data_IF_147274707401
#
_entry.id   IF_147274707401
#
_cell.length_a   1.000
_cell.length_b   1.000
_cell.length_c   1.000
_cell.angle_alpha   90.00
_cell.angle_beta   90.00
_cell.angle_gamma   90.00
#
_symmetry.space_group_name_H-M   'P 1'
#
loop_
_entity.id
_entity.type
_entity.pdbx_description
1 polymer ?
#
# COMPACT_ATOMS: atom_id res chain seq x y z
N UNK A 1 -5.24 -7.56 23.25
CA UNK A 1 -5.02 -8.84 22.36
C UNK A 1 -5.97 -8.26 20.84
N UNK A 2 -5.33 -8.72 19.24
CA UNK A 2 -6.07 -8.61 18.37
C UNK A 2 -7.06 -10.30 18.65
N UNK A 3 -8.52 -10.10 18.06
CA UNK A 3 -9.43 -11.11 18.52
C UNK A 3 -9.17 -11.56 16.83
N UNK A 4 -9.29 -13.01 17.03
CA UNK A 4 -9.90 -13.78 15.64
C UNK A 4 -10.77 -13.18 14.80
N UNK A 5 -11.56 -12.66 15.66
CA UNK A 5 -12.65 -12.00 14.27
C UNK A 5 -11.91 -11.09 14.14
N UNK A 6 -11.51 -10.05 14.69
CA UNK A 6 -10.63 -8.67 13.76
C UNK A 6 -9.70 -8.99 12.85
N UNK A 7 -8.77 -10.33 12.82
CA UNK A 7 -7.63 -10.81 12.35
C UNK A 7 -8.54 -11.68 11.06
N UNK A 8 -9.64 -11.97 11.08
CA UNK A 8 -10.53 -12.76 9.75
C UNK A 8 -11.21 -11.47 9.01
N UNK A 9 -11.66 -10.11 9.95
CA UNK A 9 -11.97 -8.69 9.35
C UNK A 9 -11.14 -8.51 8.73
N UNK A 10 -9.96 -8.33 8.89
CA UNK A 10 -8.51 -7.75 8.02
C UNK A 10 -8.70 -8.24 6.68
N UNK A 11 -8.13 -9.88 7.06
CA UNK A 11 -7.72 -10.57 5.88
C UNK A 11 -8.94 -10.46 4.62
N UNK A 12 -10.94 -10.49 5.15
CA UNK A 12 -12.01 -10.33 4.31
C UNK A 12 -11.85 -9.20 3.32
N UNK A 13 -11.20 -7.90 4.31
CA UNK A 13 -11.37 -6.69 3.40
C UNK A 13 -9.84 -6.28 2.81
N UNK A 14 -8.81 -7.20 3.17
CA UNK A 14 -7.41 -6.86 1.99
C UNK A 14 -8.01 -7.89 0.73
N UNK A 15 -8.62 -9.05 0.99
CA UNK A 15 -9.04 -9.62 -0.53
C UNK A 15 -10.13 -8.78 -1.00
N UNK A 16 -11.10 -8.44 -0.71
CA UNK A 16 -12.47 -7.68 -1.50
C UNK A 16 -11.88 -6.19 -2.19
N UNK A 17 -11.35 -5.22 -1.20
CA UNK A 17 -10.72 -4.22 -1.89
C UNK A 17 -9.75 -4.24 -3.11
N UNK A 18 -8.72 -5.07 -2.83
CA UNK A 18 -7.94 -5.38 -4.04
C UNK A 18 -8.43 -6.11 -5.37
N UNK A 19 -9.41 -7.18 -4.57
CA UNK A 19 -10.09 -7.60 -6.02
C UNK A 19 -10.99 -6.87 -6.99
N UNK A 20 -11.77 -5.66 -6.36
CA UNK A 20 -12.27 -4.75 -6.88
C UNK A 20 -11.65 -3.72 -7.99
N UNK A 21 -10.24 -3.69 -7.03
CA UNK A 21 -9.73 -2.76 -7.97
C UNK A 21 -8.90 -3.48 -9.26
N UNK A 22 -8.49 -4.91 -9.34
CA UNK A 22 -8.20 -6.21 -10.00
C UNK A 22 -9.53 -5.92 -11.16
N UNK A 23 -10.35 -6.14 -10.90
CA UNK A 23 -11.62 -6.40 -12.17
C UNK A 23 -11.89 -5.30 -12.75
N UNK A 24 -11.69 -3.84 -12.06
CA UNK A 24 -11.69 -2.65 -12.97
C UNK A 24 -10.39 -2.18 -13.68
N UNK A 25 -8.71 -2.64 -13.48
CA UNK A 25 -8.17 -2.52 -14.40
C UNK A 25 -7.91 -4.06 -15.09
N UNK A 26 -8.56 -4.95 -15.10
CA UNK A 26 -8.63 -6.13 -16.01
C UNK A 26 -9.37 -5.66 -17.37
N UNK A 27 -10.52 -4.50 -17.32
CA UNK A 27 -11.44 -3.66 -17.95
C UNK A 27 -10.51 -2.54 -18.41
N UNK A 28 -9.19 -1.78 -18.32
CA UNK A 28 -8.81 -1.17 -19.16
C UNK A 28 -7.80 -1.69 -19.88
N UNK A 29 -7.71 -0.32 -21.08
CA UNK A 29 -6.36 -0.55 -22.06
C UNK A 29 -5.09 0.09 -21.20
N UNK A 30 -3.84 0.12 -22.30
CA UNK A 30 -2.75 0.65 -21.39
C UNK A 30 -3.16 2.01 -21.96
N UNK A 31 -3.43 2.15 -22.98
CA UNK A 31 -4.07 4.13 -23.35
C UNK A 31 -4.61 4.51 -22.33
N UNK A 32 -5.68 3.91 -21.81
CA UNK A 32 -6.36 4.31 -20.66
C UNK A 32 -5.90 4.31 -19.41
N UNK A 33 -5.44 3.29 -18.87
CA UNK A 33 -4.38 3.41 -17.88
C UNK A 33 -3.18 4.36 -17.72
N UNK A 34 -2.48 5.42 -18.92
CA UNK A 34 -2.38 6.05 -19.04
C UNK A 34 -2.32 7.42 -18.67
N UNK A 35 -4.17 7.67 -18.68
CA UNK A 35 -4.34 9.16 -18.73
C UNK A 35 -4.32 9.68 -17.51
N UNK A 36 -3.83 10.64 -17.25
CA UNK A 36 -3.48 11.62 -15.95
C UNK A 36 -4.49 12.70 -15.78
N UNK A 37 -5.65 12.46 -14.88
CA UNK A 37 -6.57 13.71 -14.30
C UNK A 37 -5.46 14.68 -14.49
N UNK A 38 -6.49 15.96 -15.37
CA UNK A 38 -5.89 16.99 -16.07
C UNK A 38 -6.04 18.34 -14.74
N UNK A 39 -6.39 18.32 -13.84
CA UNK A 39 -6.47 19.27 -12.55
C UNK A 39 -5.75 18.40 -11.25
N UNK A 40 -5.51 17.19 -11.54
CA UNK A 40 -4.93 16.88 -10.20
C UNK A 40 -3.31 17.12 -9.92
N UNK A 41 -3.08 17.39 -8.08
CA UNK A 41 -2.06 17.68 -7.87
C UNK A 41 -1.15 16.04 -7.09
N UNK A 42 0.06 15.94 -7.32
CA UNK A 42 0.57 14.61 -6.32
C UNK A 42 -0.03 13.79 -6.88
N UNK A 43 -0.62 13.16 -6.00
CA UNK A 43 -0.79 11.78 -6.55
C UNK A 43 -2.23 12.04 -6.83
N UNK A 44 -2.91 12.88 -6.79
CA UNK A 44 -4.38 12.54 -7.86
C UNK A 44 -4.36 13.29 -9.07
N UNK A 45 -2.63 13.92 -9.41
CA UNK A 45 -2.59 13.79 -10.60
C UNK A 45 -2.03 12.58 -11.61
N UNK A 46 -1.33 11.42 -10.90
CA UNK A 46 -0.61 9.77 -11.07
C UNK A 46 -2.21 9.26 -12.60
N UNK A 47 -1.00 9.08 -13.23
CA UNK A 47 -1.93 7.83 -14.28
C UNK A 47 -2.21 6.65 -13.64
N UNK A 48 -3.33 6.27 -13.72
CA UNK A 48 -3.32 4.75 -13.15
C UNK A 48 -2.38 3.75 -12.93
N UNK A 49 -1.38 3.63 -14.28
CA UNK A 49 -0.05 2.74 -13.99
C UNK A 49 0.69 3.71 -12.86
N UNK A 50 0.68 4.63 -12.77
CA UNK A 50 1.59 5.33 -11.38
C UNK A 50 1.15 5.14 -10.24
N UNK A 51 -0.49 5.31 -9.80
CA UNK A 51 -0.77 4.47 -9.15
C UNK A 51 -0.93 3.23 -8.89
N UNK A 52 -1.03 2.48 -9.46
CA UNK A 52 -0.76 0.37 -9.62
C UNK A 52 1.01 0.78 -9.19
N UNK A 53 2.14 1.08 -9.35
CA UNK A 53 3.37 0.92 -9.40
C UNK A 53 3.26 1.15 -7.84
N UNK A 54 2.85 2.45 -7.30
CA UNK A 54 2.72 3.39 -5.65
C UNK A 54 2.08 1.76 -4.86
N UNK A 55 1.34 1.31 -5.42
CA UNK A 55 0.47 0.92 -4.45
C UNK A 55 1.13 -0.85 -3.92
N UNK A 56 2.45 -1.03 -4.83
CA UNK A 56 3.41 -2.09 -5.24
C UNK A 56 3.74 -1.97 -4.53
N UNK A 57 4.80 -0.45 -4.09
CA UNK A 57 6.26 0.15 -3.76
C UNK A 57 5.72 -0.17 -2.01
N UNK A 58 4.07 0.72 -1.58
CA UNK A 58 3.68 0.58 -0.65
C UNK A 58 3.26 -0.75 0.04
N UNK A 59 3.44 -1.74 -0.63
CA UNK A 59 2.85 -3.38 0.22
C UNK A 59 4.35 -3.53 0.61
N UNK A 60 5.24 -3.49 -0.56
CA UNK A 60 6.83 -3.65 -0.15
C UNK A 60 7.01 -3.25 1.14
N UNK A 61 7.33 -1.83 1.33
CA UNK A 61 7.31 -0.92 2.11
C UNK A 61 7.01 -1.30 3.80
N UNK A 62 5.53 -1.20 3.40
CA UNK A 62 5.06 -1.82 4.93
C UNK A 62 5.26 -3.00 5.44
N UNK A 63 5.32 -3.75 4.56
CA UNK A 63 5.96 -5.67 5.13
C UNK A 63 7.27 -5.42 5.53
N UNK A 64 8.14 -4.39 4.73
CA UNK A 64 9.67 -4.06 5.67
C UNK A 64 9.04 -3.38 6.97
N UNK A 65 8.46 -3.18 7.30
CA UNK A 65 7.86 -1.89 8.93
C UNK A 65 7.63 -2.94 9.71
N UNK A 66 6.55 -3.75 9.04
CA UNK A 66 5.69 -4.98 10.21
C UNK A 66 7.10 -6.31 10.17
N UNK A 67 7.98 -6.45 9.39
CA UNK A 67 9.13 -7.91 9.74
C UNK A 67 9.83 -7.14 10.77
N UNK A 68 10.29 -5.51 11.01
CA UNK A 68 10.64 -5.05 11.90
C UNK A 68 9.75 -4.81 13.00
N UNK A 69 8.83 -4.60 13.14
CA UNK A 69 7.66 -4.43 14.42
C UNK A 69 7.89 -5.91 15.12
N UNK A 70 7.49 -7.23 14.43
CA UNK A 70 8.10 -8.51 14.47
C UNK A 70 8.93 -8.55 15.74
N UNK A 71 10.37 -8.06 14.71
CA UNK A 71 11.64 -9.16 15.25
C UNK A 71 12.05 -7.79 16.38
N UNK A 72 11.64 -6.49 16.60
CA UNK A 72 12.38 -5.55 17.34
C UNK A 72 11.25 -4.96 18.46
N UNK A 73 11.72 -4.67 19.70
CA UNK A 73 10.42 -3.87 20.56
C UNK A 73 10.11 -2.76 20.46
N UNK A 74 9.11 -2.07 19.49
CA UNK A 74 8.73 -0.89 19.41
C UNK A 74 9.29 0.06 18.59
N UNK A 75 9.96 -0.68 17.55
CA UNK A 75 10.87 0.26 16.35
C UNK A 75 10.77 1.53 15.98
N UNK A 76 11.46 2.75 16.24
CA UNK A 76 11.33 3.42 14.81
C UNK A 76 11.50 2.83 14.08
N UNK A 77 10.83 3.30 12.73
CA UNK A 77 10.62 2.69 11.38
C UNK A 77 11.39 3.45 10.70
N UNK A 78 11.28 4.68 11.05
CA UNK A 78 11.71 5.70 9.74
C UNK A 78 13.68 5.77 10.18
N UNK A 79 13.63 5.50 10.83
CA UNK A 79 15.23 5.62 11.10
C UNK A 79 16.40 5.10 10.08
N UNK A 80 16.10 4.78 9.07
CA UNK A 80 16.95 4.63 7.35
C UNK A 80 17.41 2.98 7.58
N UNK A 81 17.18 2.25 8.90
CA UNK A 81 17.24 0.82 8.79
C UNK A 81 16.59 -0.06 8.14
N UNK A 82 15.02 0.09 8.05
CA UNK A 82 14.30 -0.33 6.87
C UNK A 82 15.32 -0.47 5.52
N UNK A 83 15.43 -1.77 4.84
CA UNK A 83 15.97 -1.71 3.38
C UNK A 83 15.34 -1.00 2.96
N UNK A 84 15.28 0.13 1.97
CA UNK A 84 14.66 0.51 0.57
C UNK A 84 14.91 -0.51 -0.62
N UNK A 85 14.42 -1.49 -0.93
CA UNK A 85 14.11 -2.33 -1.80
C UNK A 85 13.71 -2.02 -3.24
N UNK A 86 14.20 -1.46 -4.30
CA UNK A 86 13.64 -1.17 -5.92
C UNK A 86 12.75 -2.16 -6.49
N UNK A 87 11.39 -2.19 -6.29
CA UNK A 87 10.58 -2.57 -7.38
C UNK A 87 11.34 -3.04 -8.94
N UNK A 88 10.88 -3.88 -9.21
CA UNK A 88 11.20 -4.69 -10.81
C UNK A 88 10.89 -3.69 -11.96
N UNK A 89 9.66 -2.78 -11.56
CA UNK A 89 9.13 -1.87 -12.49
C UNK A 89 8.84 -1.06 -11.61
N UNK A 90 10.07 -0.06 -11.47
CA UNK A 90 9.91 1.44 -10.53
C UNK A 90 9.42 2.29 -11.21
N UNK A 91 8.52 3.30 -9.98
CA UNK A 91 7.68 4.34 -10.38
C UNK A 91 8.19 4.79 -11.47
N UNK A 92 8.85 5.17 -11.81
CA UNK A 92 9.92 6.12 -13.14
C UNK A 92 9.74 5.53 -14.67
N UNK A 93 9.35 4.37 -14.49
CA UNK A 93 9.00 3.55 -15.47
C UNK A 93 8.00 3.23 -15.95
N UNK A 94 6.71 3.54 -14.99
CA UNK A 94 5.53 3.15 -14.99
C UNK A 94 4.60 3.42 -16.43
N UNK A 95 5.49 4.27 -17.03
CA UNK A 95 4.28 4.70 -18.33
C UNK A 95 5.34 3.99 -19.31
N UNK A 96 6.25 3.56 -19.14
CA UNK A 96 7.16 2.73 -20.38
C UNK A 96 6.63 1.14 -20.30
N UNK A 97 5.97 0.64 -18.86
CA UNK A 97 5.59 -0.36 -19.02
C UNK A 97 4.24 -0.65 -19.33
N UNK A 98 3.68 -2.20 -19.23
CA UNK A 98 2.44 -2.43 -20.16
C UNK A 98 1.45 -2.65 -18.28
N UNK A 99 0.26 -2.16 -18.40
CA UNK A 99 -0.18 -2.18 -17.33
C UNK A 99 -0.32 -3.87 -17.08
N UNK A 100 -0.81 -4.38 -17.73
CA UNK A 100 -0.71 -6.19 -17.13
C UNK A 100 0.75 -6.72 -16.22
N UNK A 101 1.77 -6.36 -16.85
CA UNK A 101 2.92 -6.39 -15.76
C UNK A 101 3.21 -5.69 -14.64
N UNK A 102 2.21 -4.04 -14.47
CA UNK A 102 2.49 -3.24 -13.54
C UNK A 102 1.54 -4.24 -12.47
N UNK A 103 0.57 -4.45 -12.78
CA UNK A 103 -0.64 -5.55 -11.83
C UNK A 103 -0.29 -6.54 -11.49
N UNK A 104 0.87 -7.34 -12.31
CA UNK A 104 1.27 -8.70 -11.88
C UNK A 104 2.26 -8.67 -10.51
N UNK A 105 2.81 -7.26 -10.74
CA UNK A 105 3.94 -6.88 -9.71
C UNK A 105 3.29 -6.21 -8.63
N UNK A 106 2.20 -5.57 -8.61
CA UNK A 106 1.42 -5.20 -7.53
C UNK A 106 0.52 -6.56 -7.24
N UNK A 107 0.90 -7.72 -7.48
CA UNK A 107 -0.20 -8.71 -7.17
C UNK A 107 0.70 -9.53 -6.48
N UNK A 108 2.01 -10.00 -6.74
CA UNK A 108 3.10 -10.37 -6.49
C UNK A 108 3.58 -10.02 -4.94
N UNK A 109 3.72 -8.14 -5.04
CA UNK A 109 3.89 -7.50 -3.59
C UNK A 109 2.49 -8.12 -2.38
N UNK A 110 1.48 -8.10 -2.87
CA UNK A 110 0.23 -8.15 -1.58
C UNK A 110 0.04 -9.88 -1.21
N UNK A 111 0.33 -10.56 -2.33
CA UNK A 111 0.98 -12.11 -2.01
C UNK A 111 1.54 -12.49 -0.85
N UNK A 112 3.22 -11.70 -1.17
CA UNK A 112 4.28 -11.83 -0.79
C UNK A 112 3.39 -11.33 1.06
N UNK A 113 2.89 -10.16 1.11
CA UNK A 113 2.28 -9.79 2.24
C UNK A 113 1.41 -10.63 2.81
N UNK A 114 0.68 -11.19 2.26
CA UNK A 114 -0.32 -12.11 3.12
C UNK A 114 -0.07 -13.36 3.53
N UNK A 115 1.27 -13.80 2.60
CA UNK A 115 2.03 -15.31 3.16
C UNK A 115 2.13 -14.61 4.27
N UNK A 116 3.44 -13.58 4.43
CA UNK A 116 3.75 -13.24 6.06
C UNK A 116 2.88 -13.01 7.25
N UNK A 117 1.54 -12.34 6.66
CA UNK A 117 0.95 -12.09 7.64
C UNK A 117 0.08 -13.40 7.89
N UNK A 118 -0.24 -14.13 7.56
CA UNK A 118 -0.90 -15.58 7.59
C UNK A 118 -0.44 -16.07 8.98
N UNK A 119 1.40 -16.15 9.05
CA UNK A 119 2.22 -16.46 10.00
C UNK A 119 2.07 -16.03 11.57
N UNK A 120 1.15 -14.89 11.64
CA UNK A 120 1.76 -14.35 12.73
C UNK A 120 0.70 -14.81 13.81
N UNK A 121 0.89 -14.53 15.32
CA UNK A 121 0.26 -15.04 16.23
C UNK A 121 -0.54 -14.16 16.45
N UNK A 122 -1.84 -14.16 16.77
CA UNK A 122 -2.97 -12.87 17.76
C UNK A 122 -1.73 -11.77 18.52
N UNK A 123 -1.09 -12.19 19.15
CA UNK A 123 -0.39 -11.03 20.34
C UNK A 123 0.84 -10.54 19.02
N UNK A 124 1.55 -11.34 17.81
CA UNK A 124 2.20 -10.14 16.87
C UNK A 124 1.19 -9.34 16.06
N UNK A 125 0.11 -9.68 16.13
CA UNK A 125 -0.98 -8.36 15.45
C UNK A 125 -0.68 -7.31 16.62
N UNK A 126 -0.48 -7.02 17.90
CA UNK A 126 -0.37 -6.25 18.89
C UNK A 126 1.10 -5.41 18.60
N UNK A 127 2.04 -6.36 18.17
CA UNK A 127 3.47 -5.43 17.95
C UNK A 127 3.12 -3.90 17.74
N UNK A 128 3.82 -2.95 18.39
CA UNK A 128 3.86 -1.93 17.30
C UNK A 128 5.31 -1.97 16.77
N UNK A 129 5.19 -0.09 15.90
CA UNK A 129 6.19 0.29 15.47
C UNK A 129 6.14 1.92 14.97
N UNK A 130 7.07 2.77 15.21
CA UNK A 130 6.72 4.29 15.59
C UNK A 130 7.52 4.78 13.92
N UNK A 131 6.54 4.97 13.35
CA UNK A 131 7.15 6.51 12.36
C UNK A 131 6.78 7.58 12.43
N UNK A 132 7.58 8.18 11.20
CA UNK A 132 7.69 9.62 11.79
C UNK A 132 6.00 10.38 10.83
N UNK A 133 5.50 9.83 9.90
CA UNK A 133 4.52 10.08 9.67
C UNK A 133 3.12 9.64 10.23
N UNK A 134 2.98 8.38 10.74
CA UNK A 134 1.62 8.16 11.00
C UNK A 134 2.16 7.77 13.17
N UNK A 135 2.86 8.48 13.94
CA UNK A 135 3.39 7.98 15.03
C UNK A 135 3.33 6.54 15.42
N UNK A 136 2.42 5.88 16.12
CA UNK A 136 2.91 4.35 16.52
C UNK A 136 1.87 3.64 16.07
N UNK A 137 2.17 2.58 15.70
CA UNK A 137 0.63 1.79 15.13
C UNK A 137 1.33 0.55 15.62
N UNK A 138 -0.29 -0.47 15.65
CA UNK A 138 0.33 -1.62 15.91
C UNK A 138 0.36 -2.28 14.70
N UNK A 139 0.59 -3.48 14.51
CA UNK A 139 0.90 -4.28 13.07
C UNK A 139 -0.50 -4.73 12.52
N UNK A 140 -1.59 -4.84 13.29
CA UNK A 140 -2.77 -4.94 12.82
C UNK A 140 -3.34 -3.54 11.95
N UNK A 141 -2.97 -2.56 12.83
CA UNK A 141 -3.29 -1.18 12.31
C UNK A 141 -2.42 -0.95 10.77
N UNK A 142 -1.67 -1.02 11.00
CA UNK A 142 -0.75 -1.44 9.46
C UNK A 142 -0.85 -2.11 8.63
N UNK A 143 -1.69 -3.03 8.44
CA UNK A 143 -2.17 -3.88 7.83
C UNK A 143 -3.70 -3.58 7.28
N UNK A 144 -4.43 -2.65 8.42
CA UNK A 144 -5.62 -2.06 7.78
C UNK A 144 -5.18 -1.26 7.07
N UNK A 145 -3.78 -0.52 7.09
CA UNK A 145 -3.81 0.68 6.12
C UNK A 145 -3.91 0.10 4.46
N UNK A 146 -3.22 -0.69 4.32
CA UNK A 146 -3.35 -1.35 2.88
C UNK A 146 -4.75 -1.57 2.25
N UNK A 147 -5.83 -1.55 3.04
CA UNK A 147 -6.95 -2.21 1.99
C UNK A 147 -7.62 -0.79 1.74
N UNK A 148 -7.26 0.33 2.92
CA UNK A 148 -7.86 1.34 2.68
C UNK A 148 -7.09 2.80 1.63
N UNK A 149 -5.83 1.63 1.91
CA UNK A 149 -4.57 2.66 0.60
C UNK A 149 -5.58 2.09 -0.65
N UNK A 150 -5.69 0.49 -0.96
CA UNK A 150 -6.46 0.45 -1.98
C UNK A 150 -7.85 1.34 -2.52
N UNK A 151 -8.72 1.16 -1.64
CA UNK A 151 -9.81 2.31 -1.63
C UNK A 151 -9.32 3.55 -2.11
N UNK A 152 -8.41 3.99 -1.50
CA UNK A 152 -8.38 5.67 -2.35
C UNK A 152 -8.18 5.59 -3.23
N UNK A 153 -6.58 4.84 -3.72
CA UNK A 153 -6.19 4.50 -4.88
C UNK A 153 -7.44 4.28 -6.14
N UNK A 154 -8.29 3.38 -5.73
CA UNK A 154 -8.88 2.48 -6.78
C UNK A 154 -10.06 4.18 -7.11
N UNK A 155 -10.80 4.94 -5.94
CA UNK A 155 -11.77 5.74 -6.33
C UNK A 155 -10.68 6.83 -6.99
N UNK A 156 -9.48 7.44 -7.18
CA UNK A 156 -8.62 8.28 -7.89
C UNK A 156 -8.44 7.52 -9.76
N UNK A 157 -8.21 6.05 -9.93
CA UNK A 157 -8.49 5.40 -10.96
C UNK A 157 -9.83 5.64 -11.58
N UNK A 158 -10.52 5.56 -10.86
CA UNK A 158 -12.21 5.82 -11.53
C UNK A 158 -12.59 7.50 -11.64
N UNK A 159 -11.16 8.66 -11.27
CA UNK A 159 -11.39 9.62 -11.20
C UNK A 159 -13.02 10.37 -10.09
N UNK A 160 -13.00 9.87 -8.74
CA UNK A 160 -14.28 9.60 -7.88
C UNK A 160 -13.42 10.23 -6.87
N UNK A 161 -14.10 10.72 -5.83
CA UNK A 161 -13.16 11.42 -4.38
C UNK A 161 -13.63 9.90 -3.53
N UNK A 162 -12.44 9.67 -3.01
CA UNK A 162 -12.59 8.86 -1.54
C UNK A 162 -12.61 9.15 -0.65
N UNK A 163 -13.57 8.03 0.19
CA UNK A 163 -14.20 8.08 1.13
C UNK A 163 -13.56 7.96 2.39
N UNK A 164 -11.86 7.59 2.08
CA UNK A 164 -10.94 7.81 3.26
C UNK A 164 -9.89 8.53 2.97
N UNK A 165 -9.73 9.35 3.63
CA UNK A 165 -8.56 9.99 3.90
C UNK A 165 -7.48 9.44 5.27
N UNK A 166 -6.34 9.45 4.59
CA UNK A 166 -4.38 9.11 5.70
C UNK A 166 -5.38 9.96 6.73
N UNK A 167 -5.05 9.79 7.84
CA UNK A 167 -4.75 10.46 9.07
C UNK A 167 -3.13 10.43 9.41
N UNK A 168 -2.19 11.59 8.81
CA UNK A 168 -1.04 12.00 9.43
C UNK A 168 -0.98 12.23 9.89
N UNK A 169 -0.07 12.18 11.27
CA UNK A 169 0.70 13.11 12.08
C UNK A 169 0.84 14.71 12.00
N UNK A 170 0.44 15.32 12.92
CA UNK A 170 0.64 16.94 12.44
C UNK A 170 1.90 17.76 11.86
N UNK A 171 1.33 18.27 10.58
CA UNK A 171 2.39 18.95 9.18
C UNK A 171 3.35 17.50 8.57
N UNK A 172 2.44 16.45 8.89
CA UNK A 172 3.03 15.21 7.79
C UNK A 172 2.42 15.01 6.79
N UNK A 173 2.93 14.48 5.90
CA UNK A 173 1.97 13.82 4.57
C UNK A 173 2.24 12.77 3.83
N UNK A 174 2.27 12.01 3.28
CA UNK A 174 3.08 11.17 2.46
C UNK A 174 4.07 11.51 2.07
N UNK A 175 5.69 10.27 2.28
CA UNK A 175 6.79 11.02 1.87
C UNK A 175 6.57 10.75 -0.06
N UNK A 176 6.87 11.63 -0.38
CA UNK A 176 6.80 11.18 -2.15
C UNK A 176 8.05 9.95 -2.44
N UNK A 177 7.41 8.99 -2.84
CA UNK A 177 8.24 7.80 -3.29
C UNK A 177 9.69 8.21 -3.27
N UNK A 178 10.20 7.71 -2.66
CA UNK A 178 12.21 7.90 -2.86
C UNK A 178 12.40 7.53 -4.16
N UNK A 179 12.39 8.31 -5.16
CA UNK A 179 13.21 8.86 -6.71
C UNK A 179 14.39 8.12 -6.04
N UNK A 180 14.94 7.10 -6.76
CA UNK A 180 16.34 7.08 -6.33
C UNK A 180 17.66 7.98 -6.75
#
# INVERSE_FOLDING_TARGET
MATSEQIAELFEKLEIERSAMLVTLEGMSDEQAEHRPPEGEGEAGWSVKEQVVHLAGMDRSYRGWVRRAIAEDSPNVSDGRTPNIPLDIPFEQAHDADLASLVAQMQGEREETLELARTFTPEQFDRTARTQIFGELTVLQWLRSYYRHDRMHHAQMLGEVSDYEPQYAPGQQEPPLQRD
#
